data_IF_091146679257
#
_entry.id   IF_091146679257
#
_cell.length_a   1.000
_cell.length_b   1.000
_cell.length_c   1.000
_cell.angle_alpha   90.00
_cell.angle_beta   90.00
_cell.angle_gamma   90.00
#
_symmetry.space_group_name_H-M   'P 1'
#
loop_
_entity.id
_entity.type
_entity.pdbx_description
1 polymer ?
#
# COMPACT_ATOMS: atom_id res chain seq x y z
N UNK A 1 -20.24 -4.98 22.99
CA UNK A 1 -18.97 -5.77 23.53
C UNK A 1 -17.52 -5.76 22.82
N UNK A 2 -17.74 -5.24 21.49
CA UNK A 2 -17.28 -5.45 20.16
C UNK A 2 -15.64 -5.45 20.40
N UNK A 3 -15.08 -4.63 20.77
CA UNK A 3 -13.78 -3.57 20.70
C UNK A 3 -12.37 -4.65 21.42
N UNK A 4 -12.25 -5.87 21.98
CA UNK A 4 -11.28 -6.31 22.56
C UNK A 4 -10.52 -7.46 21.64
N UNK A 5 -11.64 -7.97 20.57
CA UNK A 5 -10.99 -9.28 19.44
C UNK A 5 -10.67 -8.51 18.33
N UNK A 6 -10.65 -7.57 18.00
CA UNK A 6 -10.41 -7.00 16.38
C UNK A 6 -9.40 -6.08 16.36
N UNK A 7 -8.44 -5.76 18.10
CA UNK A 7 -7.13 -5.40 17.85
C UNK A 7 -6.09 -5.87 17.48
N UNK A 8 -5.80 -6.91 18.12
CA UNK A 8 -5.00 -7.49 17.75
C UNK A 8 -4.49 -7.97 16.19
N UNK A 9 -6.17 -8.32 15.78
CA UNK A 9 -6.33 -8.61 14.19
C UNK A 9 -5.87 -7.38 13.41
N UNK A 10 -6.38 -5.90 13.40
CA UNK A 10 -6.02 -4.72 13.04
C UNK A 10 -4.33 -4.86 13.10
N UNK A 11 -3.93 -4.95 14.24
CA UNK A 11 -2.53 -4.63 14.07
C UNK A 11 -1.71 -5.71 12.94
N UNK A 12 -2.03 -7.30 13.21
CA UNK A 12 -1.45 -8.13 12.29
C UNK A 12 -1.67 -7.81 10.53
N UNK A 13 -3.14 -7.57 10.33
CA UNK A 13 -3.36 -6.86 8.84
C UNK A 13 -2.94 -5.85 8.75
N UNK A 14 -2.05 -4.64 9.58
CA UNK A 14 -1.48 -3.84 9.20
C UNK A 14 -0.20 -3.49 9.14
N UNK A 15 0.24 -4.87 9.83
CA UNK A 15 1.82 -5.17 9.57
C UNK A 15 2.09 -6.00 7.70
N UNK A 16 1.27 -6.74 8.12
CA UNK A 16 1.56 -7.30 6.67
C UNK A 16 1.01 -6.44 5.29
N UNK A 17 -0.14 -5.08 5.02
CA UNK A 17 0.03 -4.33 4.65
C UNK A 17 1.18 -4.05 4.56
N UNK A 18 1.68 -3.85 5.46
CA UNK A 18 3.40 -2.48 5.52
C UNK A 18 4.62 -3.32 4.48
N UNK A 19 4.83 -4.88 4.92
CA UNK A 19 4.95 -6.19 4.49
C UNK A 19 4.81 -5.34 2.96
N UNK A 20 3.88 -5.45 2.30
CA UNK A 20 3.37 -5.96 1.13
C UNK A 20 3.79 -4.59 -0.16
N UNK A 21 3.46 -3.72 1.21
CA UNK A 21 3.87 -1.67 0.74
C UNK A 21 5.19 -1.83 -0.37
N UNK A 22 5.88 -1.96 0.99
CA UNK A 22 7.47 -1.83 0.73
C UNK A 22 7.68 -3.02 -0.25
N UNK A 23 7.55 -4.21 -0.30
CA UNK A 23 7.81 -5.20 -1.80
C UNK A 23 7.51 -4.24 -2.44
N UNK A 24 6.08 -3.88 -2.95
CA UNK A 24 5.84 -3.35 -4.08
C UNK A 24 6.48 -2.08 -4.54
N UNK A 25 6.68 -0.98 -3.41
CA UNK A 25 7.79 -0.05 -3.77
C UNK A 25 8.99 -0.24 -4.12
N UNK A 26 10.08 -1.46 -3.50
CA UNK A 26 11.10 -1.38 -4.03
C UNK A 26 11.14 -2.70 -5.80
N UNK A 27 10.10 -3.07 -5.46
CA UNK A 27 10.18 -3.75 -6.49
C UNK A 27 9.40 -3.04 -7.83
N UNK A 28 8.90 -2.18 -7.56
CA UNK A 28 7.96 -1.19 -8.72
C UNK A 28 9.24 0.09 -9.18
N UNK A 29 10.17 0.44 -8.13
CA UNK A 29 11.38 1.13 -8.67
C UNK A 29 11.88 0.36 -9.71
N UNK A 30 12.38 -1.16 -9.16
CA UNK A 30 13.41 -2.02 -10.25
C UNK A 30 12.51 -2.19 -11.73
N UNK A 31 11.02 -2.25 -11.58
CA UNK A 31 10.27 -1.88 -12.82
C UNK A 31 10.37 -0.92 -13.77
N UNK A 32 10.36 0.42 -13.06
CA UNK A 32 10.88 1.67 -13.42
C UNK A 32 12.30 1.78 -14.14
N UNK A 33 12.83 1.39 -12.93
CA UNK A 33 14.32 1.76 -13.60
C UNK A 33 15.16 0.37 -14.66
N UNK A 34 13.93 -0.44 -15.19
CA UNK A 34 14.20 -1.03 -16.63
C UNK A 34 13.53 -0.07 -17.81
N UNK A 35 12.74 0.66 -17.82
CA UNK A 35 11.95 2.13 -18.45
C UNK A 35 12.72 3.21 -18.70
N UNK A 36 13.48 3.75 -17.94
CA UNK A 36 14.31 4.91 -18.29
C UNK A 36 15.77 4.60 -17.89
N UNK A 37 16.16 4.06 -16.67
CA UNK A 37 17.72 3.99 -16.83
C UNK A 37 17.64 4.31 -14.70
N UNK A 38 18.74 3.86 -14.44
CA UNK A 38 19.08 3.92 -12.83
C UNK A 38 20.14 5.48 -13.27
N UNK A 39 19.27 6.27 -13.15
CA UNK A 39 19.56 7.84 -12.68
C UNK A 39 19.11 8.64 -11.39
N UNK A 40 19.88 9.28 -11.07
CA UNK A 40 19.39 10.40 -9.60
C UNK A 40 18.05 10.95 -9.58
N UNK A 41 17.60 11.13 -11.19
CA UNK A 41 16.11 12.29 -11.71
C UNK A 41 15.44 10.73 -11.74
N UNK A 42 15.52 9.42 -11.45
CA UNK A 42 14.24 8.68 -12.01
C UNK A 42 14.06 8.43 -10.16
N UNK A 43 15.14 7.91 -9.56
CA UNK A 43 15.01 7.85 -8.10
C UNK A 43 13.94 8.97 -7.57
N UNK A 44 14.68 10.10 -8.04
CA UNK A 44 13.90 11.52 -7.26
C UNK A 44 12.36 11.47 -7.70
N UNK A 45 12.28 11.51 -8.77
CA UNK A 45 10.61 10.92 -9.12
C UNK A 45 9.66 10.09 -8.61
N UNK A 46 10.65 8.82 -8.43
CA UNK A 46 9.84 7.68 -7.84
C UNK A 46 9.49 8.32 -6.64
N UNK A 47 10.52 8.47 -5.58
CA UNK A 47 10.02 8.43 -4.48
C UNK A 47 9.30 10.06 -4.30
N UNK A 48 9.15 10.43 -4.96
CA UNK A 48 8.73 11.70 -4.66
C UNK A 48 7.13 11.52 -5.47
N UNK A 49 6.61 10.49 -6.11
CA UNK A 49 5.39 10.18 -6.70
C UNK A 49 4.94 9.20 -5.34
N UNK A 50 5.82 8.15 -4.63
CA UNK A 50 5.07 7.92 -3.65
C UNK A 50 5.08 8.88 -2.46
N UNK A 51 6.00 9.40 -1.87
CA UNK A 51 5.74 10.95 -0.90
C UNK A 51 4.44 11.76 -0.84
N UNK A 52 4.31 11.79 -2.28
CA UNK A 52 3.05 12.66 -2.71
C UNK A 52 1.58 11.68 -2.68
N UNK A 53 1.68 10.44 -3.38
CA UNK A 53 0.48 9.52 -2.90
C UNK A 53 0.40 9.67 -1.91
N UNK A 54 1.04 9.15 -1.13
CA UNK A 54 0.96 8.73 0.38
C UNK A 54 0.68 9.96 0.99
N UNK A 55 0.71 11.10 0.58
CA UNK A 55 0.52 12.34 1.72
C UNK A 55 -1.32 12.53 1.17
N UNK A 56 -1.30 13.06 -0.25
CA UNK A 56 -2.57 12.91 -0.80
C UNK A 56 -3.82 11.87 -0.12
N UNK A 57 -3.18 10.57 -0.43
CA UNK A 57 -3.86 9.53 -0.04
C UNK A 57 -4.67 9.67 1.40
N UNK A 58 -3.18 10.27 2.64
CA UNK A 58 -3.16 10.32 4.20
C UNK A 58 -4.49 11.61 4.10
N UNK A 59 -4.56 12.57 3.86
CA UNK A 59 -5.45 13.50 3.75
C UNK A 59 -7.10 13.05 3.07
N UNK A 60 -7.20 12.33 2.06
CA UNK A 60 -8.29 11.84 1.37
C UNK A 60 -9.18 10.67 2.24
N UNK A 61 -8.05 9.95 2.61
CA UNK A 61 -8.49 8.74 3.53
C UNK A 61 -8.66 8.96 5.40
N UNK A 62 -8.37 10.17 5.65
CA UNK A 62 -8.74 10.92 7.41
C UNK A 62 -9.89 11.28 6.59
N UNK A 63 -9.97 12.37 5.67
CA UNK A 63 -11.56 13.13 5.50
C UNK A 63 -12.90 11.71 5.40
N UNK A 64 -12.38 11.05 4.76
CA UNK A 64 -13.15 9.98 4.37
C UNK A 64 -13.63 8.71 5.37
N UNK A 65 -12.70 8.33 6.07
CA UNK A 65 -12.88 8.07 7.30
C UNK A 65 -13.76 8.51 8.29
N UNK A 66 -13.83 9.97 8.64
CA UNK A 66 -14.65 10.65 9.26
C UNK A 66 -16.18 11.04 8.58
N UNK A 67 -16.38 10.96 7.49
CA UNK A 67 -17.76 10.47 7.15
C UNK A 67 -18.53 9.06 7.18
N UNK A 68 -17.73 8.11 6.85
CA UNK A 68 -17.74 6.94 6.32
C UNK A 68 -18.55 6.23 7.72
N UNK A 69 -17.50 6.35 8.88
CA UNK A 69 -17.43 5.76 10.44
C UNK A 69 -17.57 4.38 10.25
N UNK A 70 -18.39 3.45 10.86
CA UNK A 70 -18.33 2.03 10.65
C UNK A 70 -18.25 1.38 9.28
N UNK A 71 -18.46 2.27 8.45
CA UNK A 71 -17.61 1.79 7.43
C UNK A 71 -16.42 2.00 6.49
N UNK A 72 -15.70 2.60 7.53
CA UNK A 72 -14.27 3.20 7.29
C UNK A 72 -13.37 1.86 7.22
N UNK A 73 -13.77 0.46 8.07
CA UNK A 73 -13.45 -1.00 8.07
C UNK A 73 -13.37 -1.34 6.40
N UNK A 74 -14.63 -1.01 5.65
CA UNK A 74 -14.78 -1.94 4.44
C UNK A 74 -14.40 -0.95 3.67
N UNK A 75 -14.07 0.03 3.73
CA UNK A 75 -13.46 1.22 2.42
C UNK A 75 -11.70 1.10 2.83
N UNK A 76 -10.96 0.38 4.32
CA UNK A 76 -9.73 -0.32 4.07
C UNK A 76 -9.53 -1.24 3.85
N UNK A 77 -10.54 -2.36 3.63
CA UNK A 77 -10.39 -3.65 3.33
C UNK A 77 -10.31 -3.02 1.23
N UNK A 78 -10.82 -2.43 0.60
CA UNK A 78 -11.51 -2.02 -0.42
C UNK A 78 -10.31 -1.28 -1.04
N UNK A 79 -9.44 -0.62 -0.32
CA UNK A 79 -8.17 -0.06 -1.06
C UNK A 79 -7.08 -1.06 -0.50
N UNK A 80 -7.12 -1.98 0.46
CA UNK A 80 -6.08 -3.00 0.26
C UNK A 80 -6.50 -3.84 -1.23
N UNK A 81 -7.55 -4.25 -1.21
CA UNK A 81 -8.00 -4.98 -2.75
C UNK A 81 -7.43 -4.40 -3.84
N UNK A 82 -7.46 -3.18 -3.93
CA UNK A 82 -7.49 -2.19 -5.50
C UNK A 82 -5.83 -2.06 -5.03
N UNK A 83 -5.16 -2.03 -3.89
CA UNK A 83 -3.60 -2.14 -3.87
C UNK A 83 -2.87 -3.32 -4.96
N UNK A 84 -3.92 -4.94 -3.89
CA UNK A 84 -3.29 -5.98 -3.94
C UNK A 84 -4.14 -6.24 -6.23
N UNK A 85 -4.98 -5.89 -6.66
CA UNK A 85 -5.31 -5.84 -7.75
C UNK A 85 -4.23 -5.10 -8.76
N UNK A 86 -4.06 -3.51 -8.39
CA UNK A 86 -2.77 -3.65 -9.44
C UNK A 86 -1.59 -3.90 -9.24
N UNK A 87 -1.08 -4.46 -8.29
CA UNK A 87 -0.33 -5.38 -8.03
C UNK A 87 -0.12 -6.07 -8.86
N UNK A 88 -1.09 -6.72 -8.98
CA UNK A 88 -0.96 -8.00 -9.95
C UNK A 88 -1.04 -7.17 -11.66
N UNK A 89 -2.30 -6.23 -12.08
CA UNK A 89 -1.73 -5.91 -13.06
C UNK A 89 -0.57 -4.72 -13.44
N UNK A 90 0.43 -4.40 -12.02
CA UNK A 90 1.50 -3.68 -12.45
C UNK A 90 2.23 -4.05 -13.61
N UNK A 91 2.26 -5.82 -12.93
CA UNK A 91 3.54 -6.31 -13.92
C UNK A 91 3.39 -6.52 -15.53
N UNK A 92 2.69 -6.23 -15.88
CA UNK A 92 1.61 -5.96 -17.35
C UNK A 92 1.71 -4.57 -17.55
N UNK A 93 0.99 -3.49 -17.38
CA UNK A 93 1.00 -2.24 -17.18
C UNK A 93 2.25 -1.26 -16.99
N UNK A 94 2.81 -1.39 -16.48
CA UNK A 94 4.16 -0.73 -15.79
C UNK A 94 5.44 -0.49 -17.38
N UNK A 95 5.73 -2.29 -17.80
CA UNK A 95 6.46 -2.57 -19.01
C UNK A 95 5.52 -2.10 -19.93
N UNK A 96 4.06 -2.01 -20.35
CA UNK A 96 3.66 -1.41 -21.54
C UNK A 96 3.06 0.16 -21.88
N UNK A 97 3.51 0.94 -20.54
CA UNK A 97 3.25 2.19 -20.56
C UNK A 97 4.69 2.70 -20.67
N UNK A 98 5.87 1.71 -20.13
CA UNK A 98 6.83 2.22 -20.90
C UNK A 98 7.40 1.91 -22.37
N UNK A 99 6.90 0.68 -22.85
CA UNK A 99 7.08 0.40 -24.40
C UNK A 99 6.07 1.43 -24.97
N UNK A 100 5.03 1.69 -25.13
CA UNK A 100 3.76 2.57 -25.69
C UNK A 100 4.66 3.90 -25.14
N UNK A 101 5.78 4.56 -24.99
CA UNK A 101 6.24 6.04 -24.77
C UNK A 101 7.80 5.86 -24.93
N UNK A 102 7.99 4.40 -25.25
CA UNK A 102 9.68 4.29 -25.76
C UNK A 102 9.85 5.56 -26.26
N UNK A 103 9.46 6.13 -27.57
CA UNK A 103 9.68 6.91 -28.33
C UNK A 103 9.63 8.15 -28.26
N UNK A 104 8.92 8.55 -26.95
CA UNK A 104 8.56 9.97 -26.55
C UNK A 104 9.82 10.54 -25.44
N UNK A 105 9.40 12.24 -25.37
CA UNK A 105 10.92 12.66 -24.51
C UNK A 105 10.56 12.20 -22.97
N UNK A 106 11.67 11.84 -22.36
CA UNK A 106 12.35 11.75 -21.23
C UNK A 106 10.70 12.35 -20.08
N UNK A 107 10.44 13.48 -20.32
CA UNK A 107 9.43 14.05 -19.02
C UNK A 107 8.04 13.31 -19.03
N UNK A 108 7.85 12.85 -20.61
CA UNK A 108 6.26 12.56 -20.96
C UNK A 108 6.16 11.20 -20.58
N UNK A 109 7.15 10.39 -20.53
CA UNK A 109 7.60 8.65 -19.76
C UNK A 109 7.15 8.99 -18.21
N UNK A 110 7.85 9.83 -17.70
CA UNK A 110 8.26 10.01 -16.20
C UNK A 110 6.53 10.57 -15.97
N UNK A 111 6.00 11.56 -16.74
CA UNK A 111 4.65 11.81 -16.08
C UNK A 111 3.57 11.33 -16.25
N UNK A 112 3.78 10.00 -17.41
CA UNK A 112 2.83 8.62 -17.28
C UNK A 112 2.86 8.01 -16.49
N UNK A 113 4.07 7.76 -16.00
CA UNK A 113 4.70 6.67 -14.97
C UNK A 113 4.55 6.77 -13.36
N UNK A 114 4.69 8.31 -13.13
CA UNK A 114 4.46 8.92 -12.13
C UNK A 114 2.56 9.27 -11.58
N UNK A 115 2.02 9.39 -13.25
CA UNK A 115 0.52 9.36 -12.82
C UNK A 115 0.29 7.84 -12.67
N UNK A 116 0.81 6.70 -12.85
CA UNK A 116 0.22 5.21 -12.94
C UNK A 116 0.90 4.76 -11.49
N UNK A 117 1.83 5.37 -10.79
CA UNK A 117 1.88 4.83 -9.23
C UNK A 117 1.32 5.35 -8.34
N UNK A 118 1.03 7.00 -8.84
CA UNK A 118 0.14 8.11 -7.90
C UNK A 118 -0.98 7.63 -7.02
N UNK A 119 -1.68 6.84 -7.95
CA UNK A 119 -3.35 5.80 -7.55
C UNK A 119 -3.13 4.69 -6.64
N UNK A 120 -2.03 3.92 -6.53
CA UNK A 120 -1.76 2.70 -5.44
C UNK A 120 -1.07 3.47 -4.14
N UNK A 121 -0.69 4.52 -4.55
CA UNK A 121 0.46 4.82 -3.37
C UNK A 121 -0.17 5.63 -2.77
N UNK A 122 -1.57 6.50 -3.79
CA UNK A 122 -2.60 6.97 -2.51
C UNK A 122 -3.45 6.04 -2.15
N UNK A 123 -3.91 4.65 -2.49
CA UNK A 123 -4.60 4.22 -1.76
C UNK A 123 -3.54 3.67 -0.45
N UNK A 124 -2.20 3.43 -0.51
CA UNK A 124 -1.63 2.99 0.31
C UNK A 124 -1.51 3.83 1.95
N UNK A 125 -1.39 5.55 1.26
CA UNK A 125 -1.17 6.59 2.24
C UNK A 125 -3.18 6.71 2.96
N UNK A 126 -3.85 6.10 2.52
CA UNK A 126 -5.28 6.23 2.98
C UNK A 126 -5.50 5.36 4.15
N UNK A 127 -4.67 4.31 4.24
CA UNK A 127 -4.92 2.77 4.81
C UNK A 127 -4.16 3.48 7.00
N UNK A 128 -3.78 3.78 6.79
CA UNK A 128 -3.19 4.48 8.34
C UNK A 128 -4.25 5.52 9.02
N UNK A 129 -4.78 6.39 8.33
CA UNK A 129 -6.02 7.26 8.76
C UNK A 129 -7.19 6.14 8.84
N UNK A 130 -7.47 5.64 7.81
CA UNK A 130 -8.74 4.79 8.77
C UNK A 130 -8.50 3.89 9.31
N UNK A 131 -7.95 3.38 9.81
CA UNK A 131 -7.41 2.50 10.90
C UNK A 131 -7.45 3.47 12.10
N UNK A 132 -6.94 4.32 12.25
CA UNK A 132 -6.66 5.22 13.41
C UNK A 132 -8.19 5.65 13.34
N UNK A 133 -8.57 6.19 12.56
CA UNK A 133 -10.12 6.40 12.59
C UNK A 133 -11.22 5.97 13.66
N UNK A 134 -11.10 4.29 12.74
CA UNK A 134 -11.89 3.38 13.18
C UNK A 134 -11.30 2.85 14.97
N UNK A 135 -10.02 2.53 15.27
CA UNK A 135 -9.95 2.78 16.53
C UNK A 135 -10.13 3.39 17.70
N UNK A 136 -9.75 4.63 16.77
CA UNK A 136 -10.09 5.99 18.58
C UNK A 136 -11.82 5.99 18.47
N UNK A 137 -12.95 5.56 17.61
CA UNK A 137 -13.89 5.89 18.36
C UNK A 137 -14.12 4.69 19.36
N UNK A 138 -13.53 3.64 19.10
CA UNK A 138 -13.81 2.66 20.68
C UNK A 138 -12.62 2.54 21.72
N UNK A 139 -11.11 3.81 21.70
CA UNK A 139 -10.79 4.12 22.68
C UNK A 139 -10.50 5.45 23.01
N UNK A 140 -10.79 6.03 23.95
CA UNK A 140 -10.17 8.00 24.35
C UNK A 140 -8.94 7.92 23.96
N UNK A 141 -8.28 7.05 23.67
CA UNK A 141 -6.41 7.26 23.83
C UNK A 141 -5.90 7.15 22.31
N UNK A 142 -6.22 8.33 21.57
CA UNK A 142 -5.59 9.09 20.44
C UNK A 142 -4.00 8.09 20.25
N UNK A 143 -3.19 8.76 21.23
CA UNK A 143 -2.02 8.38 21.01
C UNK A 143 -1.44 6.87 21.00
N UNK A 144 -1.69 6.45 21.66
CA UNK A 144 -1.86 4.91 21.84
C UNK A 144 -2.42 3.49 20.69
N UNK A 145 -3.57 4.28 20.08
CA UNK A 145 -3.84 3.73 18.71
C UNK A 145 -2.99 4.35 17.46
N UNK A 146 -2.45 5.42 17.42
CA UNK A 146 -1.69 6.06 16.59
C UNK A 146 -0.67 4.96 16.62
N UNK A 147 0.45 5.33 17.38
CA UNK A 147 1.63 4.98 17.95
C UNK A 147 1.58 3.17 17.49
N UNK A 148 0.13 2.59 18.13
CA UNK A 148 0.58 1.32 17.94
C UNK A 148 0.42 0.86 16.68
N UNK A 149 -0.19 1.24 15.55
CA UNK A 149 -0.47 0.72 14.32
C UNK A 149 0.74 1.57 13.61
N UNK A 150 1.21 2.50 13.93
CA UNK A 150 2.25 2.71 13.26
C UNK A 150 3.75 2.53 13.46
N UNK A 151 3.71 1.35 14.82
CA UNK A 151 4.50 0.49 15.05
C UNK A 151 4.67 -0.34 14.20
N UNK A 152 3.13 -1.02 14.36
CA UNK A 152 2.83 -2.36 13.29
C UNK A 152 3.38 -2.23 11.96
N UNK A 153 3.18 -1.26 11.18
CA UNK A 153 3.33 -1.19 10.03
C UNK A 153 4.39 -0.59 9.22
N UNK A 154 5.18 0.14 10.56
CA UNK A 154 6.93 0.55 10.24
C UNK A 154 7.25 -0.87 10.41
N UNK A 155 7.68 -1.65 11.14
CA UNK A 155 7.86 -3.13 11.50
C UNK A 155 7.59 -3.73 10.26
N UNK A 156 6.63 -4.22 9.69
CA UNK A 156 6.00 -4.61 8.19
C UNK A 156 6.87 -4.08 7.56
N UNK A 157 7.04 -3.08 7.05
CA UNK A 157 7.51 -2.08 6.14
C UNK A 157 9.26 -2.35 6.12
N UNK A 158 9.81 -2.62 7.06
CA UNK A 158 10.65 -2.53 7.84
C UNK A 158 11.13 -3.98 6.93
N UNK A 159 10.50 -4.89 7.42
CA UNK A 159 10.81 -6.25 7.01
C UNK A 159 10.57 -6.57 5.61
N UNK A 160 9.22 -5.84 4.66
CA UNK A 160 9.09 -6.11 3.72
C UNK A 160 10.36 -5.72 2.79
N UNK A 161 11.42 -3.94 3.19
CA UNK A 161 11.95 -3.84 2.15
C UNK A 161 13.65 -4.57 2.41
N UNK A 162 13.70 -5.25 3.54
CA UNK A 162 14.69 -6.26 3.69
C UNK A 162 14.50 -7.76 2.63
N UNK A 163 13.51 -8.06 3.10
CA UNK A 163 12.91 -9.18 2.56
C UNK A 163 13.32 -8.74 0.71
N UNK A 164 12.49 -7.91 0.14
CA UNK A 164 12.54 -7.43 -1.01
C UNK A 164 14.05 -7.79 -1.72
N UNK A 165 15.05 -6.44 -1.17
CA UNK A 165 16.37 -6.67 -1.15
C UNK A 165 17.31 -7.42 -1.46
N UNK A 166 16.82 -7.96 -0.63
CA UNK A 166 18.03 -9.42 0.19
C UNK A 166 17.50 -10.91 -0.11
N UNK A 167 16.31 -10.98 0.15
CA UNK A 167 15.57 -12.17 -0.52
C UNK A 167 15.27 -12.91 -1.29
N UNK A 168 14.10 -11.97 -1.50
CA UNK A 168 12.49 -12.31 -2.82
C UNK A 168 13.37 -11.94 -3.65
N UNK A 169 14.14 -10.84 -4.42
CA UNK A 169 14.75 -10.58 -5.04
C UNK A 169 16.00 -11.95 -5.57
N UNK A 170 16.19 -12.67 -4.61
CA UNK A 170 17.44 -13.85 -4.87
C UNK A 170 16.58 -15.41 -5.01
N UNK A 171 15.74 -15.14 -4.92
CA UNK A 171 14.94 -16.64 -4.80
C UNK A 171 13.58 -16.34 -5.89
N UNK A 172 13.55 -15.45 -5.81
CA UNK A 172 12.24 -15.38 -6.74
C UNK A 172 11.98 -13.86 -8.20
N UNK A 173 11.63 -14.30 -9.02
CA UNK A 173 11.96 -12.89 -10.00
C UNK A 173 10.62 -11.62 -9.15
N UNK A 174 11.04 -10.70 -10.35
CA UNK A 174 9.93 -8.96 -9.63
C UNK A 174 8.93 -9.32 -10.08
N UNK A 175 8.24 -10.10 -10.92
CA UNK A 175 6.71 -10.66 -10.61
C UNK A 175 6.32 -11.38 -10.14
N UNK A 176 6.98 -12.34 -9.51
CA UNK A 176 6.59 -13.32 -8.35
C UNK A 176 6.86 -12.53 -7.26
N UNK A 177 7.54 -11.71 -6.77
CA UNK A 177 7.61 -10.36 -5.87
C UNK A 177 6.43 -9.44 -5.74
N UNK A 178 5.96 -9.53 -6.62
CA UNK A 178 4.90 -8.41 -6.56
C UNK A 178 3.75 -9.64 -6.54
N UNK A 179 3.64 -10.67 -7.21
CA UNK A 179 2.27 -11.45 -7.17
C UNK A 179 1.97 -11.41 -5.50
N UNK A 180 3.33 -12.18 -4.57
CA UNK A 180 3.78 -12.51 -2.99
C UNK A 180 3.18 -11.31 -2.35
N UNK A 181 3.08 -9.82 -2.65
CA UNK A 181 2.59 -9.00 -1.99
C UNK A 181 1.03 -8.59 -2.39
N UNK A 182 0.61 -9.00 -3.77
CA UNK A 182 -0.99 -9.33 -3.88
C UNK A 182 -1.77 -9.63 -2.80
N UNK A 183 -0.93 -11.06 -3.00
CA UNK A 183 -1.58 -11.84 -2.27
C UNK A 183 -2.08 -11.88 -0.60
N UNK A 184 -0.82 -11.36 0.02
CA UNK A 184 -0.57 -10.79 1.17
C UNK A 184 -1.73 -9.58 1.43
N UNK A 185 -2.18 -8.43 0.15
CA UNK A 185 -3.41 -7.26 0.73
C UNK A 185 -4.37 -8.39 0.43
N UNK A 186 -4.94 -9.46 -0.46
CA UNK A 186 -5.77 -9.92 -0.79
C UNK A 186 -6.03 -11.00 0.63
N UNK A 187 -5.04 -11.17 1.62
CA UNK A 187 -5.15 -12.09 2.86
C UNK A 187 -5.97 -11.11 3.66
N UNK A 188 -5.59 -9.81 3.62
CA UNK A 188 -5.51 -8.17 4.72
C UNK A 188 -6.94 -8.02 4.32
N UNK A 189 -7.20 -7.71 2.66
CA UNK A 189 -8.99 -7.32 2.79
C UNK A 189 -9.78 -8.65 3.23
N UNK A 190 -9.42 -10.01 2.67
CA UNK A 190 -10.52 -11.13 3.19
C UNK A 190 -10.38 -11.21 4.69
N UNK A 191 -9.40 -10.97 5.30
CA UNK A 191 -9.27 -11.39 7.04
C UNK A 191 -10.41 -10.08 7.69
N UNK A 192 -9.71 -8.63 6.90
CA UNK A 192 -11.18 -8.04 7.78
C UNK A 192 -12.36 -7.67 7.22
N UNK A 193 -12.97 -8.76 6.25
CA UNK A 193 -13.95 -9.00 6.00
C UNK A 193 -14.17 -9.87 6.63
N UNK A 194 -13.60 -10.61 7.01
CA UNK A 194 -14.24 -11.76 7.48
C UNK A 194 -14.66 -11.61 9.07
N UNK A 195 -13.78 -10.74 9.52
CA UNK A 195 -13.45 -10.54 11.11
C UNK A 195 -14.39 -9.37 11.32
N UNK A 196 -14.86 -8.31 10.01
CA UNK A 196 -15.72 -7.53 10.47
C UNK A 196 -17.69 -8.33 10.13
N UNK A 197 -17.87 -9.27 9.46
CA UNK A 197 -18.68 -9.49 9.08
C UNK A 197 -19.26 -10.55 10.29
N UNK A 198 -18.99 -10.65 11.37
CA UNK A 198 -18.77 -11.63 12.33
C UNK A 198 -19.47 -10.55 13.73
N UNK A 199 -18.68 -9.41 13.34
CA UNK A 199 -19.25 -8.44 14.36
C UNK A 199 -20.78 -8.03 14.21
N UNK A 200 -21.61 -7.99 13.09
CA UNK A 200 -22.70 -7.74 12.48
C UNK A 200 -23.99 -8.62 13.12
N UNK A 201 -23.25 -10.06 12.91
CA UNK A 201 -24.55 -11.05 13.40
C UNK A 201 -24.44 -11.54 14.95
#
# INVERSE_FOLDING_TARGET
MSGKSSRPLLLGVFFLSGVSALIYQVAWQRLLFGAFGVDIESITIIVSTFMLGLGCGALAGGQLADRLGHRTVELFALCELGIGLFGLASTVLIPAVGARFLHSSLPVIAAANFLLILLPASLMGATLPMLVAHLFRDNANVGLSIGSLYWANTMGAALGALAAGVLLFRYLTLDQSIWLAAAGNFLVSGSVYVGHGRGRA
#
